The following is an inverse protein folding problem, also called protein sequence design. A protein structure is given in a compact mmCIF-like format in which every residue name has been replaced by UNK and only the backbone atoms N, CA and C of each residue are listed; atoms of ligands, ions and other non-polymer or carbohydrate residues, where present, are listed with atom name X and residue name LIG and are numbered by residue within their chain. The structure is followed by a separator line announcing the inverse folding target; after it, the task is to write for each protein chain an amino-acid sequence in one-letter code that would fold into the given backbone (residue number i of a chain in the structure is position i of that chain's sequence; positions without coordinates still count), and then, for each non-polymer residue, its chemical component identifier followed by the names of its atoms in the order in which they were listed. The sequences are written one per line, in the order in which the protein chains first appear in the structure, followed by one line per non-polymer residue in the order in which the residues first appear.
data_IF_780558829800
#
_entry.id   IF_780558829800
#
_cell.length_a   1.000
_cell.length_b   1.000
_cell.length_c   1.000
_cell.angle_alpha   90.00
_cell.angle_beta   90.00
_cell.angle_gamma   90.00
#
_symmetry.space_group_name_H-M   'P 1'
#
loop_
_entity.id
_entity.type
_entity.pdbx_description
1 polymer ?
#
# COMPACT_ATOMS: atom_id res chain seq x y z
N UNK A 1 15.97 -33.02 -43.45
CA UNK A 1 16.51 -32.36 -41.90
C UNK A 1 15.57 -31.24 -41.34
N UNK A 2 13.85 -32.04 -41.38
CA UNK A 2 13.09 -31.63 -40.87
C UNK A 2 12.53 -32.00 -39.75
N UNK A 3 12.65 -30.86 -38.34
CA UNK A 3 12.75 -31.46 -36.84
C UNK A 3 13.17 -30.62 -35.70
N UNK A 4 13.65 -29.29 -36.11
CA UNK A 4 14.05 -28.30 -35.39
C UNK A 4 12.45 -27.58 -34.77
N UNK A 5 11.38 -27.99 -33.92
CA UNK A 5 10.21 -27.43 -33.32
C UNK A 5 10.85 -26.48 -31.93
N UNK A 6 11.48 -25.16 -33.17
CA UNK A 6 11.82 -24.15 -32.01
C UNK A 6 10.54 -23.79 -31.04
N UNK A 7 10.44 -24.68 -30.27
CA UNK A 7 10.17 -24.34 -28.27
C UNK A 7 9.89 -22.84 -28.24
N UNK A 8 9.23 -22.02 -28.49
CA UNK A 8 9.46 -21.02 -28.08
C UNK A 8 8.57 -20.68 -26.46
N UNK A 9 9.71 -21.25 -25.64
CA UNK A 9 9.64 -20.85 -24.19
C UNK A 9 9.37 -19.62 -23.55
N UNK A 10 9.77 -18.03 -24.09
CA UNK A 10 9.66 -17.15 -24.05
C UNK A 10 7.93 -17.35 -24.07
N UNK A 11 7.62 -17.34 -25.34
CA UNK A 11 6.48 -17.15 -25.68
C UNK A 11 5.05 -17.51 -24.44
N UNK A 12 5.56 -18.85 -24.22
CA UNK A 12 4.96 -19.55 -23.50
C UNK A 12 4.87 -19.04 -21.53
N UNK A 13 5.94 -18.58 -21.09
CA UNK A 13 6.50 -18.21 -19.94
C UNK A 13 5.39 -17.02 -19.61
N UNK A 14 5.54 -15.81 -20.98
CA UNK A 14 4.78 -14.95 -21.18
C UNK A 14 4.00 -15.14 -20.78
N UNK A 15 3.02 -16.35 -21.32
CA UNK A 15 1.31 -16.22 -21.13
C UNK A 15 0.91 -16.83 -19.97
N UNK A 16 2.23 -17.54 -19.16
CA UNK A 16 1.65 -17.87 -17.85
C UNK A 16 1.86 -16.32 -16.91
N UNK A 17 2.95 -16.19 -16.98
CA UNK A 17 3.05 -14.47 -16.53
C UNK A 17 1.77 -13.70 -16.81
N UNK A 18 1.21 -13.37 -17.59
CA UNK A 18 -0.01 -12.43 -17.87
C UNK A 18 -1.01 -13.35 -17.37
N UNK A 19 -1.38 -14.41 -17.62
CA UNK A 19 -2.56 -15.07 -16.41
C UNK A 19 -2.02 -15.11 -15.12
N UNK A 20 -0.99 -15.08 -14.43
CA UNK A 20 -0.94 -14.87 -13.39
C UNK A 20 -0.88 -13.75 -12.43
N UNK A 21 -0.25 -12.57 -13.26
CA UNK A 21 -0.65 -11.02 -13.24
C UNK A 21 -2.05 -10.70 -12.94
N UNK A 22 -2.93 -11.13 -13.89
CA UNK A 22 -4.15 -11.19 -14.00
C UNK A 22 -4.91 -11.57 -13.11
N UNK A 23 -5.25 -12.63 -12.77
CA UNK A 23 -5.15 -13.62 -11.00
C UNK A 23 -5.02 -12.99 -10.04
N UNK A 24 -3.52 -12.72 -9.98
CA UNK A 24 -3.14 -11.78 -8.88
C UNK A 24 -3.88 -9.93 -8.32
N UNK A 25 -3.97 -9.93 -9.62
CA UNK A 25 -5.28 -8.94 -9.72
C UNK A 25 -6.48 -8.53 -9.45
N UNK A 26 -6.83 -9.58 -9.92
CA UNK A 26 -8.33 -10.12 -9.26
C UNK A 26 -8.36 -10.34 -7.68
N UNK A 27 -6.83 -10.91 -7.17
CA UNK A 27 -6.69 -11.08 -5.95
C UNK A 27 -7.23 -10.02 -4.92
N UNK A 28 -6.27 -9.29 -5.65
CA UNK A 28 -6.25 -7.86 -4.85
C UNK A 28 -7.64 -7.55 -4.80
N UNK A 29 -8.42 -7.14 -6.21
CA UNK A 29 -9.50 -6.30 -6.03
C UNK A 29 -10.42 -7.03 -5.04
N UNK A 30 -10.49 -8.22 -4.66
CA UNK A 30 -11.27 -9.45 -4.10
C UNK A 30 -10.55 -8.55 -2.69
N UNK A 31 -9.62 -8.81 -2.11
CA UNK A 31 -8.22 -8.18 -1.12
C UNK A 31 -9.75 -7.13 -0.67
N UNK A 32 -9.02 -5.54 -1.40
CA UNK A 32 -9.64 -4.32 -1.46
C UNK A 32 -11.38 -4.36 -0.78
N UNK A 33 -11.97 -5.21 -2.11
CA UNK A 33 -13.78 -5.40 -1.27
C UNK A 33 -14.02 -5.72 0.13
N UNK A 34 -12.76 -7.47 -0.03
CA UNK A 34 -13.41 -7.90 1.46
C UNK A 34 -12.64 -6.87 2.66
N UNK A 35 -11.99 -6.34 2.68
CA UNK A 35 -11.13 -5.25 3.72
C UNK A 35 -12.46 -4.56 3.65
N UNK A 36 -12.54 -3.86 2.82
CA UNK A 36 -13.71 -2.62 2.97
C UNK A 36 -14.95 -2.88 3.51
N UNK A 37 -15.38 -4.09 2.62
CA UNK A 37 -16.40 -4.40 3.52
C UNK A 37 -16.51 -4.62 5.04
N UNK A 38 -15.67 -5.34 5.30
CA UNK A 38 -15.08 -5.36 6.71
C UNK A 38 -15.30 -3.91 8.22
N UNK A 39 -14.54 -3.20 7.17
CA UNK A 39 -14.25 -1.86 7.82
C UNK A 39 -15.52 -0.99 7.62
N UNK A 40 -16.32 -1.23 6.80
CA UNK A 40 -17.45 -0.54 6.68
C UNK A 40 -18.33 -1.21 7.77
N UNK A 41 -18.59 -2.41 7.95
CA UNK A 41 -19.54 -2.70 9.11
C UNK A 41 -18.69 -2.37 10.68
N UNK A 42 -17.16 -2.15 10.40
CA UNK A 42 -17.03 -2.11 11.92
C UNK A 42 -16.81 -0.14 11.98
N UNK A 43 -16.12 0.20 11.32
CA UNK A 43 -15.85 1.81 11.34
C UNK A 43 -17.14 2.67 10.72
N UNK A 44 -18.20 2.04 9.59
CA UNK A 44 -19.40 2.53 9.20
C UNK A 44 -18.77 3.90 8.61
N UNK A 45 -19.47 5.13 8.53
CA UNK A 45 -18.91 6.44 8.09
C UNK A 45 -17.02 6.83 7.95
N UNK A 46 -16.47 5.97 9.00
CA UNK A 46 -15.35 6.20 8.81
C UNK A 46 -13.93 5.48 8.41
N UNK A 47 -14.68 4.66 7.72
CA UNK A 47 -13.95 3.84 7.12
C UNK A 47 -13.72 3.93 5.69
N UNK A 48 -14.09 5.04 5.13
CA UNK A 48 -13.55 5.83 3.72
C UNK A 48 -12.32 6.67 4.08
N UNK A 49 -12.26 7.01 5.09
CA UNK A 49 -11.18 7.59 5.90
C UNK A 49 -9.34 6.99 6.04
N UNK A 50 -9.84 5.27 6.34
CA UNK A 50 -8.90 4.83 6.40
C UNK A 50 -8.35 4.33 5.29
N UNK A 51 -8.72 3.86 4.36
CA UNK A 51 -8.91 3.46 3.27
C UNK A 51 -8.75 4.25 2.14
N UNK A 52 -8.84 5.44 1.88
CA UNK A 52 -8.98 6.41 1.02
C UNK A 52 -7.66 6.99 0.82
N UNK A 53 -6.54 7.23 1.52
CA UNK A 53 -5.46 7.98 1.68
C UNK A 53 -4.61 6.50 1.66
N UNK A 54 -4.75 5.16 1.71
CA UNK A 54 -4.27 4.33 1.12
C UNK A 54 -4.29 3.55 -0.21
N UNK A 55 -5.36 3.43 -0.29
CA UNK A 55 -5.96 3.25 -1.89
C UNK A 55 -5.12 4.91 -3.02
N UNK A 56 -5.64 5.86 -2.53
CA UNK A 56 -4.54 7.00 -3.58
C UNK A 56 -3.55 6.44 -3.84
N UNK A 57 -3.05 6.53 -2.10
CA UNK A 57 -1.64 6.20 -1.96
C UNK A 57 -1.08 4.90 -3.65
N UNK A 58 -1.77 4.13 -3.43
CA UNK A 58 -1.03 2.95 -4.37
C UNK A 58 -1.47 3.43 -5.89
N UNK A 59 -2.36 3.99 -6.33
CA UNK A 59 -2.57 4.76 -7.62
C UNK A 59 -2.03 5.48 -7.71
N UNK A 60 -1.56 6.41 -6.83
CA UNK A 60 0.13 7.43 -7.03
C UNK A 60 1.03 6.52 -7.51
N UNK A 61 1.37 5.64 -6.51
CA UNK A 61 2.32 4.75 -6.49
C UNK A 61 2.39 3.96 -8.47
N UNK A 62 1.25 3.49 -8.53
CA UNK A 62 1.48 2.61 -10.00
C UNK A 62 1.54 3.97 -11.01
N UNK A 63 0.78 5.34 -11.28
CA UNK A 63 1.15 6.37 -11.85
C UNK A 63 2.36 6.46 -11.67
N UNK A 64 2.79 7.19 -10.89
CA UNK A 64 4.97 7.24 -10.50
C UNK A 64 6.08 6.28 -11.30
N UNK A 65 5.89 4.94 -11.14
CA UNK A 65 6.24 4.00 -11.77
C UNK A 65 6.36 4.00 -13.34
N UNK A 66 4.98 4.09 -13.94
CA UNK A 66 4.50 4.54 -15.11
C UNK A 66 5.04 5.70 -15.76
N UNK A 67 5.21 6.60 -14.85
CA UNK A 67 5.90 7.81 -15.46
C UNK A 67 7.57 7.65 -15.61
N UNK A 68 7.71 6.81 -14.77
CA UNK A 68 9.07 6.37 -14.74
C UNK A 68 9.20 5.27 -15.46
N UNK A 69 8.58 5.05 -16.55
CA UNK A 69 9.02 3.94 -17.25
C UNK A 69 9.57 2.33 -17.49
N UNK A 70 8.87 2.58 -15.67
CA UNK A 70 9.22 0.82 -14.98
C UNK A 70 7.90 -0.04 -15.47
N UNK A 71 8.12 -0.85 -15.85
CA UNK A 71 7.51 -2.11 -16.44
C UNK A 71 6.40 -2.83 -15.27
N UNK A 72 5.28 -2.67 -15.50
CA UNK A 72 4.86 -3.31 -14.38
C UNK A 72 4.63 -4.75 -14.15
N UNK A 73 5.28 -5.57 -13.20
CA UNK A 73 5.33 -6.70 -13.49
C UNK A 73 4.52 -7.30 -11.91
N UNK A 74 4.45 -8.28 -12.44
CA UNK A 74 3.66 -9.51 -10.85
C UNK A 74 4.28 -9.02 -9.10
N UNK A 75 5.66 -8.74 -9.25
CA UNK A 75 6.09 -8.05 -7.89
C UNK A 75 5.42 -6.68 -7.36
N UNK A 76 4.91 -5.84 -8.39
CA UNK A 76 4.42 -5.26 -8.19
C UNK A 76 3.29 -4.86 -7.84
N UNK A 77 2.27 -5.71 -8.08
CA UNK A 77 1.07 -6.38 -7.85
C UNK A 77 1.14 -6.84 -6.20
N UNK A 78 2.32 -7.68 -6.35
CA UNK A 78 2.40 -8.26 -4.74
C UNK A 78 2.52 -7.63 -3.68
N UNK A 79 3.61 -6.33 -4.06
CA UNK A 79 4.09 -5.16 -3.14
C UNK A 79 2.58 -4.26 -3.12
N UNK A 80 1.85 -4.06 -4.08
CA UNK A 80 0.69 -3.69 -3.69
C UNK A 80 -0.43 -4.00 -2.76
N UNK A 81 -0.53 -5.57 -2.46
CA UNK A 81 -1.41 -6.12 -2.01
C UNK A 81 -0.43 -6.11 0.07
N UNK A 82 0.63 -5.73 -0.22
CA UNK A 82 1.33 -5.50 1.28
C UNK A 82 1.27 -3.79 1.96
N UNK A 83 1.24 -3.33 0.18
CA UNK A 83 1.35 -1.79 1.14
C UNK A 83 -0.15 -1.51 1.40
N UNK A 84 -1.25 -2.42 0.92
CA UNK A 84 -2.41 -2.02 1.08
C UNK A 84 -2.63 -2.72 2.69
N UNK A 85 -2.16 -3.75 2.85
CA UNK A 85 -2.48 -4.32 4.20
C UNK A 85 -1.66 -3.13 5.43
N UNK A 86 0.00 -2.73 5.13
CA UNK A 86 0.48 -1.80 5.85
C UNK A 86 -0.12 -0.72 6.14
N UNK A 87 -0.91 0.06 4.93
CA UNK A 87 -1.50 1.32 4.68
C UNK A 87 -2.87 1.23 5.77
N UNK A 88 -3.60 0.05 5.88
CA UNK A 88 -4.83 0.15 6.49
C UNK A 88 -4.80 -0.10 7.54
N UNK A 89 -3.39 -0.94 7.99
CA UNK A 89 -2.98 -1.31 9.42
C UNK A 89 -2.43 0.04 10.65
N UNK A 90 -1.79 1.39 9.36
CA UNK A 90 -1.59 2.46 9.77
C UNK A 90 -2.61 3.39 10.05
N UNK A 91 -4.09 3.16 9.19
CA UNK A 91 -5.31 4.18 9.25
C UNK A 91 -6.26 3.55 10.65
N UNK A 92 -5.88 2.25 10.87
CA UNK A 92 -6.75 1.61 11.97
C UNK A 92 -5.87 2.36 13.06
N UNK A 93 -4.99 2.46 13.56
CA UNK A 93 -4.37 2.31 14.29
C UNK A 93 -4.79 3.85 14.77
N UNK A 94 -4.59 4.88 13.77
CA UNK A 94 -4.21 6.07 13.62
C UNK A 94 -5.97 6.76 14.50
N UNK A 95 -6.71 6.04 13.55
CA UNK A 95 -8.30 5.87 14.21
C UNK A 95 -8.90 5.80 15.74
N UNK A 96 -7.75 4.62 16.20
CA UNK A 96 -8.36 3.98 17.41
C UNK A 96 -7.54 5.06 18.38
N UNK A 97 -6.09 5.84 18.02
CA UNK A 97 -6.06 6.11 18.93
C UNK A 97 -6.01 8.04 18.66
N UNK A 98 -7.09 8.30 18.46
CA UNK A 98 -6.73 9.99 18.23
C UNK A 98 -6.36 10.61 19.27
N UNK A 99 -5.67 11.92 18.56
CA UNK A 99 -4.86 12.61 19.92
C UNK A 99 -3.92 12.29 20.43
N UNK A 100 -3.68 11.17 20.60
CA UNK A 100 -2.35 10.59 21.11
C UNK A 100 -0.82 10.79 20.47
N UNK A 101 -0.37 11.86 20.40
CA UNK A 101 1.08 11.94 20.26
C UNK A 101 2.25 10.85 20.24
N UNK A 102 2.13 9.82 21.10
CA UNK A 102 2.77 8.80 20.88
C UNK A 102 2.64 7.41 20.33
N UNK A 103 0.74 7.46 19.71
CA UNK A 103 0.40 6.61 18.58
C UNK A 103 1.46 7.19 17.69
N UNK A 104 1.30 8.91 17.19
CA UNK A 104 1.41 9.42 16.42
C UNK A 104 2.94 9.07 15.95
N UNK A 105 3.99 8.99 16.72
CA UNK A 105 5.28 8.90 16.72
C UNK A 105 5.84 7.39 16.43
N UNK A 106 4.63 6.40 17.28
CA UNK A 106 4.84 4.47 16.72
C UNK A 106 4.68 4.78 15.49
N UNK A 107 3.61 5.08 14.36
CA UNK A 107 3.65 4.97 13.48
C UNK A 107 4.49 5.79 12.67
N UNK A 108 5.00 6.93 13.14
CA UNK A 108 6.26 7.38 12.12
C UNK A 108 7.22 6.65 12.17
N UNK A 109 7.76 5.88 13.53
CA UNK A 109 8.69 5.27 13.36
C UNK A 109 9.01 3.72 12.63
N UNK A 110 7.45 2.82 12.57
CA UNK A 110 7.35 2.16 12.13
C UNK A 110 7.56 2.40 10.64
N UNK A 111 6.94 3.39 10.09
CA UNK A 111 6.81 3.57 8.90
C UNK A 111 8.65 3.93 8.04
N UNK A 112 9.16 4.66 8.64
CA UNK A 112 10.02 4.83 8.68
C UNK A 112 11.00 3.34 8.50
N UNK A 113 11.01 2.63 9.32
CA UNK A 113 11.38 1.52 9.42
C UNK A 113 11.69 0.60 8.15
N UNK A 114 10.15 0.41 8.17
CA UNK A 114 9.86 -0.07 6.61
C UNK A 114 10.39 0.79 5.62
N UNK A 115 10.01 1.46 5.58
CA UNK A 115 10.80 2.91 4.20
C UNK A 115 11.92 2.53 4.09
N UNK A 116 12.54 2.52 5.19
CA UNK A 116 14.25 2.38 4.85
C UNK A 116 14.56 1.06 4.33
N UNK A 117 13.52 -0.48 4.98
CA UNK A 117 14.03 -1.63 4.79
C UNK A 117 13.88 -2.00 3.55
N UNK A 118 12.54 -1.75 2.85
CA UNK A 118 11.92 -2.19 1.38
C UNK A 118 12.68 -1.29 0.42
N UNK A 119 13.13 -0.01 1.15
CA UNK A 119 14.00 0.58 -0.03
C UNK A 119 14.95 0.37 -0.44
N UNK A 120 15.47 -0.10 0.66
CA UNK A 120 16.90 -1.27 0.11
C UNK A 120 16.78 -1.89 -0.70
N UNK A 121 15.59 -2.77 -0.64
CA UNK A 121 15.16 -3.43 -1.89
C UNK A 121 15.21 -3.16 -3.65
N UNK A 122 14.74 -1.55 -3.18
CA UNK A 122 14.78 -1.08 -4.52
C UNK A 122 16.11 -0.29 -5.14
N UNK A 123 17.53 -0.92 -4.79
CA UNK A 123 18.31 -1.07 -5.01
C UNK A 123 19.00 -2.22 -5.54
N UNK A 124 18.39 -3.15 -5.40
CA UNK A 124 18.83 -4.26 -5.99
C UNK A 124 19.27 -4.69 -7.67
N UNK A 125 20.07 -5.19 -7.40
CA UNK A 125 20.30 -5.44 -9.40
C UNK A 125 19.22 -6.73 -9.65
N UNK A 126 18.55 -7.20 -8.34
CA UNK A 126 17.36 -8.12 -9.23
C UNK A 126 16.19 -7.46 -9.92
N UNK A 127 15.91 -7.58 -10.78
CA UNK A 127 14.53 -6.83 -11.62
C UNK A 127 13.71 -7.21 -10.65
N UNK A 128 13.17 -8.53 -10.33
CA UNK A 128 11.79 -8.98 -9.17
C UNK A 128 12.27 -7.90 -7.75
N UNK A 129 13.17 -7.89 -7.49
CA UNK A 129 13.59 -7.39 -5.93
C UNK A 129 13.19 -5.78 -5.94
N UNK A 130 13.96 -5.30 -7.26
CA UNK A 130 13.84 -3.42 -7.46
C UNK A 130 12.73 -3.28 -7.71
N UNK A 131 11.83 -3.94 -8.30
CA UNK A 131 10.48 -3.64 -8.65
C UNK A 131 9.62 -3.83 -7.32
N UNK A 132 9.75 -4.58 -6.89
CA UNK A 132 9.03 -5.07 -5.34
C UNK A 132 9.59 -3.78 -4.19
N UNK A 133 10.60 -3.43 -4.14
CA UNK A 133 11.41 -2.48 -3.64
C UNK A 133 10.55 -0.95 -3.72
N UNK A 134 10.73 -0.91 -4.83
CA UNK A 134 10.54 0.57 -5.88
C UNK A 134 9.18 0.68 -5.12
N UNK A 135 8.01 -0.33 -5.37
CA UNK A 135 6.67 -0.48 -5.38
C UNK A 135 6.71 -0.08 -3.84
N UNK A 136 6.66 -0.52 -2.52
CA UNK A 136 7.07 -0.30 -1.38
C UNK A 136 7.36 1.13 -1.21
N UNK A 137 8.54 1.54 -1.45
CA UNK A 137 9.11 2.69 -1.15
C UNK A 137 8.45 4.06 -1.81
N UNK A 138 7.98 4.35 -3.02
CA UNK A 138 6.92 5.33 -3.27
C UNK A 138 5.44 4.80 -2.24
N UNK A 139 5.04 3.96 -2.33
CA UNK A 139 4.12 3.29 -1.66
C UNK A 139 3.79 3.49 -0.35
N UNK A 140 4.64 3.35 0.60
CA UNK A 140 4.41 3.45 2.02
C UNK A 140 5.19 5.46 2.36
N UNK A 141 5.85 5.93 1.64
CA UNK A 141 6.05 7.10 1.26
C UNK A 141 4.56 7.96 1.24
N UNK A 142 3.62 7.62 -0.06
CA UNK A 142 2.57 8.55 0.12
C UNK A 142 1.26 8.18 0.88
N UNK A 143 1.73 6.70 1.44
CA UNK A 143 0.85 6.55 2.51
C UNK A 143 0.82 7.81 4.02
N UNK A 144 2.27 7.39 4.21
CA UNK A 144 2.65 8.49 5.25
C UNK A 144 2.50 9.53 5.28
N UNK A 145 3.01 10.19 4.01
CA UNK A 145 2.69 11.45 3.57
C UNK A 145 1.07 12.29 3.34
N UNK A 146 0.47 11.31 2.83
CA UNK A 146 -1.06 11.39 2.59
C UNK A 146 -1.84 11.26 4.24
N UNK A 147 -1.64 10.31 5.04
CA UNK A 147 -1.95 10.20 6.37
C UNK A 147 -2.69 11.56 7.14
N UNK A 148 -1.70 12.06 6.98
CA UNK A 148 -2.07 13.57 8.05
C UNK A 148 -2.98 14.03 7.25
N UNK A 149 -3.46 14.68 6.12
CA UNK A 149 -4.08 14.82 5.23
C UNK A 149 -5.84 14.23 6.04
N UNK A 150 -6.05 13.08 6.04
CA UNK A 150 -7.13 12.50 6.39
C UNK A 150 -7.38 12.26 7.90
N UNK A 151 -6.15 13.00 8.89
CA UNK A 151 -6.66 13.42 9.97
C UNK A 151 -7.81 14.05 10.53
N UNK A 152 -8.86 13.50 11.39
CA UNK A 152 -10.18 13.93 11.68
C UNK A 152 -9.38 15.24 12.54
N UNK A 153 -9.95 16.51 13.11
CA UNK A 153 -9.78 17.30 14.06
C UNK A 153 -9.39 17.04 15.71
N UNK A 154 -9.22 17.62 16.34
CA UNK A 154 -8.83 16.93 17.65
C UNK A 154 -10.60 16.64 18.36
N UNK A 155 -11.43 16.60 19.32
CA UNK A 155 -12.51 16.83 20.20
C UNK A 155 -11.99 17.93 20.80
N UNK A 156 -12.19 19.49 20.71
CA UNK A 156 -12.16 20.21 21.20
C UNK A 156 -13.21 20.03 23.12
N UNK A 157 -13.96 18.41 22.78
CA UNK A 157 -14.10 18.42 24.20
C UNK A 157 -13.31 18.61 25.54
N UNK A 158 -12.26 18.97 25.26
CA UNK A 158 -11.00 18.73 26.56
C UNK A 158 -10.73 20.27 27.44
N UNK A 159 -11.33 21.14 26.44
CA UNK A 159 -11.17 22.55 27.15
C UNK A 159 -12.83 23.49 27.89
N UNK A 160 -12.92 22.49 28.52
CA UNK A 160 -14.13 23.19 28.98
C UNK A 160 -14.12 22.40 30.92
N UNK A 161 -12.71 21.41 30.80
CA UNK A 161 -13.04 20.93 32.42
C UNK A 161 -12.06 21.62 33.60
N UNK A 162 -11.35 22.88 33.33
CA UNK A 162 -10.44 23.55 34.05
C UNK A 162 -11.04 25.01 34.68
N UNK A 163 -12.49 25.15 33.96
CA UNK A 163 -12.52 26.80 34.65
C UNK A 163 -13.69 26.58 36.06
N UNK A 164 -13.62 25.30 36.99
CA UNK A 164 -14.30 25.64 37.92
C UNK A 164 -13.82 24.54 38.89
N UNK A 165 -12.62 25.66 39.64
CA UNK A 165 -12.21 25.13 41.04
C UNK A 165 -11.53 26.61 41.63
#
# INVERSE_FOLDING_TARGET
LDGVRWVDRTADISRLLTHYRHMMSWLLLAGVVVVFAVLAIRYRAQAWRVITPTLLAGVLTISLLGWLGQPLQLFNVLALMLLLGMGIDYGIFLVEHRGDASAWLAVCVGAASTWLSFGLLGLSATPALRAFGLTLLFGIGLVWLLSPLFRPPPDDSSSHGNTAA
#
